data_IF_646809056403
#
_entry.id   IF_646809056403
#
_cell.length_a   1.000
_cell.length_b   1.000
_cell.length_c   1.000
_cell.angle_alpha   90.00
_cell.angle_beta   90.00
_cell.angle_gamma   90.00
#
_symmetry.space_group_name_H-M   'P 1'
#
loop_
_entity.id
_entity.type
_entity.pdbx_description
1 polymer ?
#
# COMPACT_ATOMS: atom_id res chain seq x y z
N UNK A 1 2.06 6.75 -0.37
CA UNK A 1 2.48 7.14 0.58
C UNK A 1 2.00 7.19 1.99
N UNK A 2 2.35 6.89 2.87
CA UNK A 2 1.50 6.77 4.45
C UNK A 2 2.41 7.07 5.36
N UNK A 3 1.79 7.62 6.01
CA UNK A 3 2.12 8.72 7.28
C UNK A 3 0.66 7.39 8.71
N UNK A 4 1.45 6.73 9.23
CA UNK A 4 0.72 5.97 10.20
C UNK A 4 0.86 7.09 11.25
N UNK A 5 -0.56 6.80 11.73
CA UNK A 5 -0.63 7.98 12.95
C UNK A 5 -1.24 7.37 14.17
N UNK A 6 -1.63 5.47 14.09
CA UNK A 6 -1.72 4.70 15.16
C UNK A 6 -1.34 3.97 14.94
N UNK A 7 0.80 3.45 15.17
CA UNK A 7 1.01 1.97 14.91
C UNK A 7 0.24 0.57 15.36
N UNK A 8 -0.41 0.71 16.69
CA UNK A 8 -1.06 -0.32 16.96
C UNK A 8 -1.78 -1.08 16.25
N UNK A 9 -3.04 0.08 15.87
CA UNK A 9 -4.23 -0.28 14.92
C UNK A 9 -3.75 -0.69 13.56
N UNK A 10 -2.21 0.23 13.21
CA UNK A 10 -1.72 -0.51 11.76
C UNK A 10 -1.13 -2.01 11.67
N UNK A 11 -0.73 -1.86 12.63
CA UNK A 11 0.04 -3.45 12.74
C UNK A 11 -0.85 -4.40 11.99
N UNK A 12 -2.29 -4.24 12.11
CA UNK A 12 -2.93 -5.19 12.01
C UNK A 12 -3.25 -5.37 10.72
N UNK A 13 -3.10 -4.56 9.76
CA UNK A 13 -2.98 -4.35 8.38
C UNK A 13 -1.44 -4.55 7.50
N UNK A 14 -0.55 -4.46 8.41
CA UNK A 14 0.25 -4.64 8.08
C UNK A 14 0.96 -6.20 7.89
N UNK A 15 0.67 -6.60 8.94
CA UNK A 15 -0.01 -8.55 9.16
C UNK A 15 -0.67 -9.42 7.97
N UNK A 16 -1.79 -8.57 7.69
CA UNK A 16 -2.50 -9.47 7.16
C UNK A 16 -2.64 -9.11 5.60
N UNK A 17 -2.08 -7.82 4.68
CA UNK A 17 -2.04 -7.25 3.61
C UNK A 17 -0.96 -8.23 2.48
N UNK A 18 -0.47 -8.79 3.14
CA UNK A 18 0.90 -9.84 2.23
C UNK A 18 0.18 -10.54 1.78
N UNK A 19 -0.35 -11.14 2.19
CA UNK A 19 -0.99 -12.64 2.07
C UNK A 19 -2.36 -12.13 1.15
N UNK A 20 -3.02 -11.01 0.84
CA UNK A 20 -4.06 -10.68 -0.43
C UNK A 20 -3.23 -10.08 -1.40
N UNK A 21 -2.01 -9.94 -1.29
CA UNK A 21 -1.58 -9.24 -2.44
C UNK A 21 -0.97 -10.22 -3.26
N UNK A 22 0.10 -11.72 -2.43
CA UNK A 22 0.52 -12.67 -3.10
C UNK A 22 -0.92 -13.36 -3.64
N UNK A 23 -1.71 -13.35 -2.97
CA UNK A 23 -3.29 -14.03 -3.44
C UNK A 23 -3.22 -13.58 -5.21
N UNK A 24 -2.86 -12.73 -5.22
CA UNK A 24 -3.61 -11.69 -6.87
C UNK A 24 -2.28 -11.78 -7.56
N UNK A 25 -1.18 -12.37 -7.10
CA UNK A 25 -0.01 -12.27 -8.00
C UNK A 25 0.39 -10.89 -7.91
N UNK A 26 0.75 -10.18 -6.75
CA UNK A 26 1.37 -8.67 -6.68
C UNK A 26 2.72 -9.22 -6.31
N UNK A 27 3.35 -8.26 -5.68
CA UNK A 27 4.59 -8.17 -5.57
C UNK A 27 5.00 -6.70 -4.62
N UNK A 28 5.81 -6.91 -3.22
CA UNK A 28 6.36 -5.54 -2.97
C UNK A 28 7.48 -5.62 -3.79
N UNK A 29 8.15 -3.69 -4.29
CA UNK A 29 9.03 -3.26 -4.81
C UNK A 29 9.31 -2.50 -3.50
N UNK A 30 9.07 -2.05 -2.96
CA UNK A 30 9.25 -1.18 -1.68
C UNK A 30 8.69 -1.41 -0.65
N UNK A 31 8.94 -1.06 0.32
CA UNK A 31 7.76 -1.73 1.83
C UNK A 31 8.74 -0.81 2.94
N UNK A 32 8.47 0.80 2.55
CA UNK A 32 8.99 1.34 3.64
C UNK A 32 10.14 1.71 4.26
N UNK A 33 11.31 1.15 3.05
CA UNK A 33 12.28 1.90 2.98
C UNK A 33 12.47 3.17 3.16
N UNK A 34 14.17 3.74 3.14
CA UNK A 34 14.08 5.31 3.48
C UNK A 34 13.90 6.31 2.00
N UNK A 35 13.42 7.11 2.85
CA UNK A 35 13.03 8.25 1.64
C UNK A 35 14.30 9.66 1.81
N UNK A 36 14.37 9.61 0.41
CA UNK A 36 15.32 10.67 0.76
C UNK A 36 14.70 12.16 -0.23
N UNK A 37 14.23 12.68 -0.28
CA UNK A 37 13.29 13.74 -1.23
C UNK A 37 14.33 14.57 -1.82
N UNK A 38 14.35 15.17 -2.78
CA UNK A 38 15.47 15.64 -4.15
C UNK A 38 14.80 17.18 -4.29
N UNK A 39 13.28 16.85 -4.93
CA UNK A 39 12.85 17.98 -5.36
C UNK A 39 11.55 18.59 -4.51
N UNK A 40 10.77 19.23 -4.96
CA UNK A 40 9.83 19.57 -4.49
C UNK A 40 9.33 19.73 -3.15
N UNK A 41 8.07 19.76 -2.72
CA UNK A 41 7.19 20.12 -1.50
C UNK A 41 6.79 18.47 -0.67
N UNK A 42 6.85 17.95 -1.88
CA UNK A 42 6.44 16.37 -1.32
C UNK A 42 7.81 15.16 -0.65
N UNK A 43 7.44 15.50 0.49
CA UNK A 43 8.35 14.73 1.46
C UNK A 43 7.50 13.88 2.21
N UNK A 44 7.47 12.50 1.41
CA UNK A 44 6.90 11.27 2.32
C UNK A 44 8.03 10.45 3.44
N UNK A 45 7.26 9.95 3.98
CA UNK A 45 7.70 9.56 5.05
C UNK A 45 8.28 8.06 5.42
N UNK A 46 7.18 7.27 4.38
CA UNK A 46 6.83 5.99 4.32
C UNK A 46 6.47 5.75 2.51
N UNK A 47 6.89 5.21 1.82
CA UNK A 47 6.57 4.48 1.07
C UNK A 47 6.68 3.33 0.63
N UNK A 48 5.14 2.38 -0.03
CA UNK A 48 5.13 1.21 -0.71
C UNK A 48 4.74 1.58 -2.25
N UNK A 49 5.56 0.21 -2.67
CA UNK A 49 5.66 0.27 -4.25
C UNK A 49 5.47 -1.34 -4.32
N UNK A 50 4.09 -1.52 -5.21
CA UNK A 50 3.60 -2.34 -5.61
C UNK A 50 3.53 -2.98 -6.80
N UNK A 51 3.60 -4.03 -7.18
CA UNK A 51 3.66 -4.54 -8.58
C UNK A 51 2.44 -5.26 -9.07
N UNK A 52 1.85 -5.46 -9.88
CA UNK A 52 1.19 -6.52 -10.17
C UNK A 52 1.35 -6.77 -11.56
N UNK A 53 0.69 -8.32 -12.31
CA UNK A 53 0.51 -8.41 -13.68
C UNK A 53 0.06 -7.51 -14.42
N UNK A 54 -0.51 -6.55 -13.96
CA UNK A 54 -1.61 -5.79 -14.93
C UNK A 54 -2.73 -5.00 -14.14
N UNK A 55 -2.92 -3.96 -14.88
CA UNK A 55 -4.05 -3.09 -14.20
C UNK A 55 -5.33 -4.05 -13.74
N UNK A 56 -5.78 -4.43 -14.17
CA UNK A 56 -6.75 -5.51 -14.28
C UNK A 56 -6.92 -6.14 -12.98
N UNK A 57 -5.91 -6.76 -12.94
CA UNK A 57 -4.91 -7.61 -11.67
C UNK A 57 -5.48 -6.99 -10.45
N UNK A 58 -4.86 -5.59 -10.58
CA UNK A 58 -4.22 -4.40 -9.49
C UNK A 58 -5.85 -4.04 -9.34
N UNK A 59 -6.87 -3.59 -9.44
CA UNK A 59 -7.95 -3.52 -9.42
C UNK A 59 -8.76 -4.75 -8.94
N UNK A 60 -8.52 -5.87 -9.35
CA UNK A 60 -9.40 -7.09 -8.81
C UNK A 60 -8.77 -7.76 -7.38
N UNK A 61 -7.41 -7.20 -6.86
CA UNK A 61 -7.18 -7.07 -5.45
C UNK A 61 -7.55 -6.34 -4.76
N UNK A 62 -7.42 -4.52 -5.30
CA UNK A 62 -8.46 -3.53 -4.55
C UNK A 62 -9.64 -3.59 -4.52
N UNK A 63 -10.16 -4.55 -5.70
CA UNK A 63 -11.89 -4.67 -4.81
C UNK A 63 -12.60 -5.72 -4.62
N UNK A 64 -11.50 -6.88 -4.11
CA UNK A 64 -11.48 -8.24 -3.59
C UNK A 64 -11.84 -7.99 -2.17
N UNK A 65 -12.42 -8.80 -1.61
CA UNK A 65 -13.23 -8.94 -0.20
C UNK A 65 -12.40 -9.10 0.76
N UNK A 66 -11.47 -10.00 0.41
CA UNK A 66 -9.58 -10.53 1.31
C UNK A 66 -9.54 -8.94 1.31
N UNK A 67 -9.01 -8.33 0.65
CA UNK A 67 -8.47 -6.35 0.95
C UNK A 67 -9.57 -5.82 1.51
N UNK A 68 -10.60 -5.61 1.06
CA UNK A 68 -11.87 -4.52 1.42
C UNK A 68 -11.60 -5.24 2.60
N UNK A 69 -12.10 -5.88 3.49
CA UNK A 69 -12.43 -5.87 4.59
C UNK A 69 -11.04 -5.76 5.83
N UNK A 70 -9.85 -5.59 5.70
CA UNK A 70 -9.11 -5.03 6.00
C UNK A 70 -8.68 -3.61 5.66
N UNK A 71 -8.95 -2.92 4.54
CA UNK A 71 -9.28 -1.63 4.48
C UNK A 71 -8.97 -0.75 5.44
N UNK A 72 -10.09 -0.62 6.22
CA UNK A 72 -9.61 0.17 7.36
C UNK A 72 -8.62 0.38 8.47
N UNK A 73 -8.39 -0.81 8.54
CA UNK A 73 -7.17 -0.97 9.73
C UNK A 73 -5.78 -0.10 9.27
N UNK A 74 -6.04 0.01 7.33
CA UNK A 74 -5.23 1.38 7.38
C UNK A 74 -6.06 2.62 7.49
N UNK A 75 -6.81 2.91 6.87
CA UNK A 75 -7.50 4.02 6.48
C UNK A 75 -7.65 4.85 8.00
N UNK A 76 -8.11 3.93 8.82
CA UNK A 76 -8.32 4.42 10.44
C UNK A 76 -6.90 4.83 11.38
N UNK A 77 -6.06 4.11 10.61
CA UNK A 77 -4.73 4.74 11.30
C UNK A 77 -3.56 4.77 10.91
N UNK A 78 -3.80 5.64 9.73
CA UNK A 78 -2.67 6.22 8.82
C UNK A 78 -3.45 7.69 7.86
N UNK A 79 -2.58 8.35 7.15
CA UNK A 79 -3.03 9.11 6.42
C UNK A 79 -2.16 9.20 5.04
N UNK A 80 -2.25 9.65 3.92
CA UNK A 80 -1.83 9.41 2.48
C UNK A 80 -2.41 9.39 1.39
N UNK A 81 -1.66 8.85 0.17
CA UNK A 81 -2.29 8.93 -0.87
C UNK A 81 -1.68 7.68 -1.98
N UNK A 82 -2.75 7.05 -2.30
CA UNK A 82 -2.60 5.94 -3.31
C UNK A 82 -2.52 6.48 -4.70
N UNK A 83 -1.98 5.48 -5.52
CA UNK A 83 -2.50 5.54 -7.06
C UNK A 83 -2.02 4.72 -7.58
N UNK A 84 -3.25 4.25 -8.75
CA UNK A 84 -2.51 2.85 -9.76
C UNK A 84 -2.05 3.64 -10.59
N UNK A 85 -1.03 3.48 -11.32
CA UNK A 85 -0.26 3.56 -12.73
C UNK A 85 0.06 2.59 -13.65
N UNK A 86 0.03 2.81 -14.90
CA UNK A 86 0.41 1.78 -16.13
C UNK A 86 1.69 1.52 -15.97
N UNK A 87 2.38 0.49 -16.37
CA UNK A 87 3.84 0.74 -15.93
C UNK A 87 3.85 0.72 -17.63
N UNK A 88 5.39 0.49 -17.81
CA UNK A 88 5.83 1.18 -19.21
C UNK A 88 6.10 -0.44 -20.06
#
# INVERSE_FOLDING_TARGET
DIKVTNPEGFKKYQEAVPATIAKHGGKYLVRGGDVEPKEGDWAPTRMVVLEFPNMATLKKWYNSDDYQKIIADRTDNSKGNMVFVEGY
#
